data_IF_947198627872
#
_entry.id   IF_947198627872
#
_cell.length_a   1.000
_cell.length_b   1.000
_cell.length_c   1.000
_cell.angle_alpha   90.00
_cell.angle_beta   90.00
_cell.angle_gamma   90.00
#
_symmetry.space_group_name_H-M   'P 1'
#
loop_
_entity.id
_entity.type
_entity.pdbx_description
1 polymer ?
#
# COMPACT_ATOMS: atom_id res chain seq x y z
N UNK A 1 3.94 14.26 -2.32
CA UNK A 1 3.49 12.58 -2.54
C UNK A 1 2.02 12.17 -1.58
N UNK A 2 1.75 12.46 -0.07
CA UNK A 2 1.09 12.18 0.27
C UNK A 2 -0.24 13.09 -0.21
N UNK A 3 -0.08 14.25 -0.44
CA UNK A 3 -1.27 15.06 -1.18
C UNK A 3 -1.81 14.65 -2.17
N UNK A 4 -1.04 14.13 -2.95
CA UNK A 4 -1.11 13.63 -4.55
C UNK A 4 -1.84 12.26 -4.32
N UNK A 5 -1.76 10.68 -3.14
CA UNK A 5 -2.26 10.08 -3.23
C UNK A 5 -3.60 10.30 -2.57
N UNK A 6 -3.78 11.35 -1.92
CA UNK A 6 -4.66 11.68 -1.14
C UNK A 6 -6.15 12.26 -1.85
N UNK A 7 -5.41 12.68 -3.08
CA UNK A 7 -6.42 13.59 -4.08
C UNK A 7 -6.77 12.42 -5.21
N UNK A 8 -6.58 11.40 -5.14
CA UNK A 8 -7.13 10.35 -6.05
C UNK A 8 -8.71 10.12 -5.78
N UNK A 9 -9.14 10.08 -6.62
CA UNK A 9 -10.63 9.43 -6.82
C UNK A 9 -11.09 8.03 -7.37
N UNK A 10 -11.10 7.65 -6.12
CA UNK A 10 -12.02 6.12 -6.07
C UNK A 10 -13.34 6.11 -6.86
N UNK A 11 -13.55 5.33 -7.54
CA UNK A 11 -14.82 5.07 -8.13
C UNK A 11 -14.99 3.97 -9.04
N UNK A 12 -16.36 4.21 -10.17
CA UNK A 12 -16.49 3.66 -11.31
C UNK A 12 -15.64 3.63 -12.34
N UNK A 13 -15.08 2.29 -12.70
CA UNK A 13 -13.88 2.06 -13.85
C UNK A 13 -14.51 2.71 -14.88
N UNK A 14 -16.12 2.91 -14.82
CA UNK A 14 -16.12 3.78 -16.23
C UNK A 14 -16.45 4.67 -16.36
N UNK A 15 -16.46 5.73 -15.48
CA UNK A 15 -16.58 7.21 -15.06
C UNK A 15 -15.09 7.50 -15.32
N UNK A 16 -15.13 8.59 -16.07
CA UNK A 16 -14.03 8.89 -16.63
C UNK A 16 -13.25 9.62 -15.60
N UNK A 17 -14.08 10.57 -14.84
CA UNK A 17 -13.15 11.25 -13.41
C UNK A 17 -12.62 10.41 -12.01
N UNK A 18 -12.95 8.79 -12.73
CA UNK A 18 -12.27 7.87 -11.74
C UNK A 18 -10.82 7.64 -11.79
N UNK A 19 -9.68 8.22 -10.79
CA UNK A 19 -8.49 7.90 -11.16
C UNK A 19 -8.20 6.38 -10.45
N UNK A 20 -8.59 5.79 -9.59
CA UNK A 20 -8.88 4.09 -8.95
C UNK A 20 -9.91 3.32 -8.92
N UNK A 21 -9.82 2.53 -9.47
CA UNK A 21 -11.13 1.43 -9.70
C UNK A 21 -10.94 0.63 -8.37
N UNK A 22 -11.74 -0.82 -8.03
CA UNK A 22 -11.92 -1.24 -7.32
C UNK A 22 -10.53 -2.62 -7.81
N UNK A 23 -9.96 -3.01 -6.46
CA UNK A 23 -9.39 -4.19 -7.56
C UNK A 23 -10.06 -5.27 -7.86
N UNK A 24 -9.41 -6.76 -8.61
CA UNK A 24 -9.90 -7.49 -9.92
C UNK A 24 -11.44 -8.08 -8.86
N UNK A 25 -10.39 -8.87 -7.57
CA UNK A 25 -11.68 -9.32 -6.57
C UNK A 25 -11.63 -9.40 -5.37
N UNK A 26 -12.75 -9.88 -4.22
CA UNK A 26 -12.54 -9.18 -3.32
C UNK A 26 -11.40 -10.43 -2.29
N UNK A 27 -11.06 -10.81 -2.46
CA UNK A 27 -10.06 -12.06 -1.61
C UNK A 27 -8.52 -11.67 -1.93
N UNK A 28 -8.26 -10.46 -3.03
CA UNK A 28 -7.20 -10.24 -3.40
C UNK A 28 -7.48 -8.74 -2.18
N UNK A 29 -8.10 -8.32 -2.31
CA UNK A 29 -9.09 -6.34 -1.61
C UNK A 29 -8.32 -7.10 -0.28
N UNK A 30 -9.02 -8.44 0.48
CA UNK A 30 -8.83 -8.80 1.94
C UNK A 30 -7.46 -9.10 2.70
N UNK A 31 -7.25 -9.79 1.22
CA UNK A 31 -5.03 -10.26 1.44
C UNK A 31 -4.56 -9.22 1.82
N UNK A 32 -4.52 -7.84 1.07
CA UNK A 32 -4.15 -7.09 1.07
C UNK A 32 -4.24 -5.82 2.20
N UNK A 33 -5.60 -6.29 2.76
CA UNK A 33 -5.83 -5.55 4.23
C UNK A 33 -4.96 -5.98 5.26
N UNK A 34 -4.92 -7.64 4.97
CA UNK A 34 -4.49 -8.29 6.01
C UNK A 34 -2.77 -8.06 6.16
N UNK A 35 -2.30 -8.05 4.97
CA UNK A 35 -1.12 -7.54 4.92
C UNK A 35 -0.45 -5.44 5.41
N UNK A 36 -1.63 -4.98 4.59
CA UNK A 36 -1.15 -3.87 5.88
C UNK A 36 -1.56 -3.76 7.57
N UNK A 37 -2.91 -4.26 7.80
CA UNK A 37 -2.72 -4.95 9.14
C UNK A 37 -1.67 -5.01 9.96
N UNK A 38 -1.13 -6.30 9.63
CA UNK A 38 0.08 -6.59 10.05
C UNK A 38 1.04 -6.26 10.04
N UNK A 39 1.29 -5.43 8.87
CA UNK A 39 2.89 -4.55 9.03
C UNK A 39 2.37 -3.26 9.85
N UNK A 40 1.09 -2.77 10.05
CA UNK A 40 0.84 -1.58 11.31
C UNK A 40 1.28 -2.69 12.62
N UNK A 41 0.83 -3.64 12.60
CA UNK A 41 0.75 -4.68 13.76
C UNK A 41 2.30 -5.15 14.34
N UNK A 42 3.22 -4.59 13.29
CA UNK A 42 4.80 -4.72 13.74
C UNK A 42 5.64 -3.67 13.62
N UNK A 43 4.48 -2.52 13.37
CA UNK A 43 5.10 -1.06 13.83
C UNK A 43 5.22 -0.27 12.53
N UNK A 44 4.86 -0.28 11.54
CA UNK A 44 4.20 0.24 10.65
C UNK A 44 3.19 1.42 11.04
N UNK A 45 3.53 2.33 10.08
CA UNK A 45 3.07 3.51 10.44
C UNK A 45 2.27 3.93 9.59
N UNK A 46 0.65 3.89 9.36
CA UNK A 46 -0.28 3.85 8.47
C UNK A 46 -0.47 5.87 8.42
N UNK A 47 -0.34 6.57 7.45
CA UNK A 47 -0.27 7.74 6.94
C UNK A 47 -1.65 8.28 6.22
N UNK A 48 -2.25 7.41 6.00
CA UNK A 48 -3.50 7.77 4.64
C UNK A 48 -4.31 6.39 4.75
N UNK A 49 -5.45 6.19 4.26
CA UNK A 49 -6.40 5.17 3.27
C UNK A 49 -5.80 3.72 5.10
N UNK A 50 -5.71 2.84 4.65
CA UNK A 50 -5.57 1.44 5.18
C UNK A 50 -6.99 0.85 6.20
N UNK A 51 -7.97 0.90 5.14
CA UNK A 51 -9.33 0.84 5.72
C UNK A 51 -10.11 0.31 4.54
N UNK A 52 -11.16 -0.77 4.73
CA UNK A 52 -11.77 -1.36 4.05
C UNK A 52 -12.59 -0.34 3.76
N UNK A 53 -13.28 0.35 2.87
CA UNK A 53 -14.25 1.82 2.55
C UNK A 53 -15.64 0.63 2.52
N UNK A 54 -16.67 1.24 3.23
CA UNK A 54 -18.15 0.31 3.21
C UNK A 54 -18.92 0.72 2.23
N UNK A 55 -19.45 -0.35 1.33
CA UNK A 55 -20.02 -0.52 0.31
C UNK A 55 -19.81 -2.09 -0.64
N UNK A 56 -20.12 -2.15 -1.64
CA UNK A 56 -19.98 -2.78 -2.72
C UNK A 56 -18.65 -2.92 -3.42
N UNK A 57 -18.25 -4.23 -3.76
CA UNK A 57 -17.18 -4.26 -4.85
C UNK A 57 -15.80 -4.27 -3.93
N UNK A 58 -14.39 -4.35 -4.30
CA UNK A 58 -13.20 -5.23 -3.79
C UNK A 58 -12.55 -3.30 -4.10
N UNK A 59 -13.18 -2.13 -3.76
CA UNK A 59 -12.27 -0.77 -3.15
C UNK A 59 -11.34 -1.17 -2.12
N UNK A 60 -10.13 -0.28 -2.33
CA UNK A 60 -9.18 -0.39 -1.32
C UNK A 60 -8.86 1.45 -1.26
N UNK A 61 -8.74 2.38 -0.42
CA UNK A 61 -7.75 3.36 -0.64
C UNK A 61 -6.49 3.53 -0.91
N UNK A 62 -6.20 4.77 -1.65
CA UNK A 62 -4.72 4.61 -1.54
C UNK A 62 -3.94 4.73 0.25
N UNK A 63 -2.97 4.29 -0.15
CA UNK A 63 -2.69 3.69 1.20
C UNK A 63 -1.08 4.19 1.52
N UNK A 64 -0.92 4.81 2.67
CA UNK A 64 0.55 5.05 2.79
C UNK A 64 1.24 4.21 4.12
N UNK A 65 1.80 3.99 4.39
CA UNK A 65 2.80 3.14 5.06
C UNK A 65 3.72 3.68 5.25
N UNK A 66 4.25 4.25 6.69
CA UNK A 66 5.47 4.64 6.99
C UNK A 66 6.37 3.75 7.90
N UNK A 67 7.75 4.30 8.40
CA UNK A 67 8.48 3.23 9.22
C UNK A 67 8.34 2.21 9.07
N UNK A 68 8.12 1.56 7.71
CA UNK A 68 8.38 0.08 6.88
C UNK A 68 9.78 -0.89 6.93
N UNK A 69 10.09 -1.66 7.50
CA UNK A 69 11.45 -2.63 7.92
C UNK A 69 11.32 -3.61 7.49
N UNK A 70 12.28 -4.80 7.98
CA UNK A 70 12.50 -5.66 7.49
C UNK A 70 11.44 -6.75 8.84
N UNK A 71 11.20 -8.09 8.55
CA UNK A 71 10.20 -8.56 8.93
C UNK A 71 8.63 -8.09 8.54
N UNK A 72 8.07 -6.80 8.24
CA UNK A 72 6.99 -6.33 7.88
C UNK A 72 6.53 -7.45 6.28
N UNK A 73 5.02 -7.49 6.74
CA UNK A 73 5.03 -8.22 4.85
C UNK A 73 4.82 -6.25 4.23
N UNK A 74 4.70 -5.74 4.04
CA UNK A 74 5.17 -4.43 3.19
C UNK A 74 6.35 -4.20 3.16
N UNK A 75 7.50 -4.83 3.78
CA UNK A 75 8.77 -4.89 3.41
C UNK A 75 9.15 -5.80 2.43
N UNK A 76 8.32 -7.24 2.41
CA UNK A 76 9.02 -8.27 1.78
C UNK A 76 8.04 -8.87 0.56
N UNK A 77 6.94 -8.49 1.21
CA UNK A 77 5.77 -8.85 -0.16
C UNK A 77 5.27 -8.37 -1.01
N UNK A 78 4.93 -8.72 -2.41
CA UNK A 78 4.13 -7.97 -3.40
C UNK A 78 2.53 -7.64 -2.74
N UNK A 79 2.06 -5.95 -2.56
CA UNK A 79 1.08 -6.07 -2.01
C UNK A 79 0.01 -5.88 -3.16
N UNK A 80 0.18 -6.22 -4.35
CA UNK A 80 -0.52 -6.15 -5.54
C UNK A 80 -2.09 -4.98 -5.26
N UNK A 81 -1.48 -4.19 -4.68
CA UNK A 81 -2.73 -2.87 -4.41
C UNK A 81 -2.67 -1.22 -4.40
N UNK A 82 -3.08 -0.76 -4.54
CA UNK A 82 -3.05 0.69 -4.23
C UNK A 82 -1.79 1.44 -3.01
N UNK A 83 -0.97 0.79 -2.33
CA UNK A 83 -0.46 0.67 -1.55
C UNK A 83 0.99 1.09 -1.33
N UNK A 84 1.33 2.29 -1.26
CA UNK A 84 3.08 2.72 -0.76
C UNK A 84 3.92 2.62 0.21
N UNK A 85 3.92 1.81 0.39
CA UNK A 85 5.35 1.49 1.42
C UNK A 85 6.69 2.49 1.38
N UNK A 86 6.97 3.66 2.51
CA UNK A 86 7.96 4.35 2.53
C UNK A 86 9.14 3.56 3.67
N UNK A 87 10.04 3.35 3.35
CA UNK A 87 11.52 2.36 3.76
C UNK A 87 12.49 4.01 4.25
N UNK A 88 12.79 4.70 5.44
CA UNK A 88 14.14 5.44 5.64
C UNK A 88 15.33 4.52 5.56
N UNK A 89 16.39 5.05 4.19
CA UNK A 89 17.69 4.77 4.37
C UNK A 89 18.28 6.00 5.07
N UNK A 90 19.42 5.71 5.91
CA UNK A 90 20.27 6.86 6.14
C UNK A 90 21.42 7.31 5.11
N UNK A 91 21.86 6.39 4.09
CA UNK A 91 22.63 7.53 2.73
C UNK A 91 22.43 6.11 1.56
N UNK A 92 22.77 6.82 0.46
CA UNK A 92 22.85 6.12 -0.49
C UNK A 92 23.03 4.40 -0.67
N UNK A 93 24.45 4.58 0.07
CA UNK A 93 25.24 3.36 -0.15
C UNK A 93 23.72 2.24 0.70
N UNK A 94 23.24 2.50 1.88
CA UNK A 94 21.79 1.81 2.33
C UNK A 94 21.06 1.65 1.64
N UNK A 95 20.31 2.98 0.85
CA UNK A 95 19.17 3.05 -0.11
C UNK A 95 19.47 1.51 -0.73
N UNK A 96 20.77 2.04 -1.54
CA UNK A 96 21.16 0.55 -2.76
C UNK A 96 20.56 -1.17 -1.86
N UNK A 97 21.58 -0.75 -0.76
CA UNK A 97 21.50 -2.12 0.01
C UNK A 97 20.03 -2.52 0.34
N UNK A 98 19.10 -1.59 0.82
CA UNK A 98 18.09 -2.06 0.92
C UNK A 98 17.34 -1.88 -0.40
N UNK A 99 17.24 -1.43 -0.92
CA UNK A 99 16.98 -1.97 -2.79
C UNK A 99 16.92 -3.52 -3.26
N UNK A 100 18.26 -3.79 -2.83
CA UNK A 100 18.36 -4.93 -3.55
C UNK A 100 18.06 -6.43 -2.13
N UNK A 101 17.57 -5.72 -1.04
CA UNK A 101 17.40 -6.53 0.11
C UNK A 101 15.57 -7.17 -0.47
N UNK A 102 15.47 -7.52 -1.10
CA UNK A 102 14.14 -7.99 -2.23
C UNK A 102 14.73 -9.18 -2.93
N UNK A 103 13.70 -10.08 -2.46
CA UNK A 103 13.40 -11.56 -3.42
C UNK A 103 13.12 -11.09 -5.28
N UNK A 104 13.03 -10.30 -4.85
CA UNK A 104 12.37 -9.68 -6.86
C UNK A 104 13.16 -8.23 -6.77
N UNK A 105 13.23 -8.85 -8.36
CA UNK A 105 14.27 -7.70 -8.77
C UNK A 105 14.14 -6.81 -9.69
#
# INVERSE_FOLDING_TARGET
>A
FREQLAAARLGDPLDEETQLGPLARPDLRDELHRQVQDSMALGAKCRLGGKIPAGKGAFYPPTLLTEVGPGMPAYHEELFGPVAAVIRANDEEHAIRLANDSSFG
#
